data_IF_102535856912
#
_entry.id   IF_102535856912
#
_cell.length_a   1.000
_cell.length_b   1.000
_cell.length_c   1.000
_cell.angle_alpha   90.00
_cell.angle_beta   90.00
_cell.angle_gamma   90.00
#
_symmetry.space_group_name_H-M   'P 1'
#
loop_
_entity.id
_entity.type
_entity.pdbx_description
1 polymer ?
#
# COMPACT_ATOMS: atom_id res chain seq x y z
N UNK A 1 -8.57 -9.32 -28.34
CA UNK A 1 -9.03 -9.00 -29.27
C UNK A 1 -9.56 -7.91 -29.53
N UNK A 2 -9.36 -7.12 -30.55
CA UNK A 2 -10.29 -5.80 -30.25
C UNK A 2 -10.90 -5.92 -30.90
N UNK A 3 -12.07 -4.71 -31.06
CA UNK A 3 -13.37 -5.00 -31.98
C UNK A 3 -13.39 -4.86 -33.47
N UNK A 4 -12.27 -5.52 -34.16
CA UNK A 4 -10.96 -4.69 -35.65
C UNK A 4 -11.00 -6.55 -35.99
N UNK A 5 -10.77 -7.39 -34.60
CA UNK A 5 -10.08 -8.30 -34.48
C UNK A 5 -8.32 -8.89 -34.48
N UNK A 6 -8.01 -7.36 -34.27
CA UNK A 6 -6.50 -7.75 -33.68
C UNK A 6 -6.30 -7.92 -32.44
N UNK A 7 -5.19 -9.04 -32.68
CA UNK A 7 -4.56 -9.43 -31.10
C UNK A 7 -3.99 -8.05 -30.37
N UNK A 8 -4.58 -8.19 -29.08
CA UNK A 8 -3.94 -7.69 -27.98
C UNK A 8 -3.79 -7.95 -26.85
N UNK A 9 -2.90 -7.41 -25.77
CA UNK A 9 -1.89 -7.84 -24.31
C UNK A 9 -2.93 -7.13 -23.43
N UNK A 10 -3.00 -7.29 -22.04
CA UNK A 10 -3.71 -6.95 -20.73
C UNK A 10 -2.56 -6.50 -20.25
N UNK A 11 -1.44 -6.31 -20.50
CA UNK A 11 0.23 -5.81 -19.51
C UNK A 11 0.27 -7.00 -18.93
N UNK A 12 0.74 -6.36 -17.92
CA UNK A 12 1.75 -7.04 -16.68
C UNK A 12 0.67 -7.85 -15.59
N UNK A 13 0.44 -9.00 -15.77
CA UNK A 13 -0.26 -10.09 -14.57
C UNK A 13 -1.86 -10.10 -15.46
N UNK A 14 -1.46 -9.80 -16.86
CA UNK A 14 -2.50 -10.36 -17.40
C UNK A 14 -3.32 -11.98 -17.53
N UNK A 15 -1.81 -12.65 -17.25
CA UNK A 15 -2.98 -13.98 -16.94
C UNK A 15 -3.67 -14.02 -15.86
N UNK A 16 -3.47 -13.37 -14.31
CA UNK A 16 -4.63 -13.56 -13.12
C UNK A 16 -5.65 -12.81 -13.70
N UNK A 17 -5.35 -11.69 -14.44
CA UNK A 17 -6.50 -10.87 -15.12
C UNK A 17 -7.98 -11.57 -15.15
N UNK A 18 -6.76 -12.97 -16.77
CA UNK A 18 -7.99 -13.51 -17.83
C UNK A 18 -8.13 -14.98 -17.11
N UNK A 19 -7.49 -15.53 -16.18
CA UNK A 19 -8.28 -16.44 -15.61
C UNK A 19 -9.37 -16.06 -14.58
N UNK A 20 -9.17 -14.96 -13.85
CA UNK A 20 -10.38 -14.35 -12.83
C UNK A 20 -11.62 -13.61 -13.88
N UNK A 21 -11.59 -13.12 -14.79
CA UNK A 21 -12.61 -12.85 -16.38
C UNK A 21 -13.00 -14.20 -17.04
N UNK A 22 -12.30 -15.28 -16.79
CA UNK A 22 -12.57 -16.83 -17.42
C UNK A 22 -13.78 -17.18 -16.03
N UNK A 23 -13.63 -17.24 -15.08
CA UNK A 23 -14.06 -17.70 -13.68
C UNK A 23 -15.43 -17.27 -13.57
N UNK A 24 -15.34 -15.50 -13.58
CA UNK A 24 -16.77 -14.49 -13.92
C UNK A 24 -17.51 -14.99 -14.74
N UNK A 25 -16.82 -15.23 -16.28
CA UNK A 25 -18.05 -15.64 -17.61
C UNK A 25 -18.48 -17.13 -17.13
N UNK A 26 -17.53 -17.68 -16.48
CA UNK A 26 -18.29 -19.25 -16.19
C UNK A 26 -18.45 -19.36 -14.78
N UNK A 27 -19.66 -18.20 -14.33
CA UNK A 27 -20.17 -18.45 -13.19
C UNK A 27 -19.45 -19.38 -11.90
N UNK A 28 -18.00 -19.50 -11.86
CA UNK A 28 -17.30 -20.47 -10.87
C UNK A 28 -17.34 -19.80 -9.35
N UNK A 29 -17.23 -20.61 -8.79
CA UNK A 29 -17.22 -20.68 -7.53
C UNK A 29 -15.74 -20.14 -7.15
N UNK A 30 -14.82 -20.50 -7.74
CA UNK A 30 -13.25 -20.24 -6.73
C UNK A 30 -12.77 -20.37 -8.15
N UNK A 31 -11.92 -19.62 -8.39
CA UNK A 31 -10.14 -18.98 -9.04
C UNK A 31 -8.88 -19.47 -8.49
N UNK A 32 -8.59 -20.98 -9.18
CA UNK A 32 -7.24 -20.85 -8.34
C UNK A 32 -5.79 -20.33 -9.28
N UNK A 33 -5.07 -19.15 -8.21
CA UNK A 33 -4.16 -18.84 -8.97
C UNK A 33 -2.80 -19.42 -8.34
N UNK A 34 -2.01 -20.78 -8.97
CA UNK A 34 -1.15 -21.50 -8.90
C UNK A 34 0.03 -20.47 -9.03
N UNK A 35 1.15 -19.71 -7.92
CA UNK A 35 1.93 -19.50 -8.38
C UNK A 35 3.35 -20.06 -7.46
N UNK A 36 4.43 -19.70 -6.76
CA UNK A 36 5.81 -20.10 -6.85
C UNK A 36 5.84 -19.92 -4.76
N UNK A 37 4.75 -19.55 -4.49
CA UNK A 37 4.61 -18.96 -2.94
C UNK A 37 3.75 -20.38 -2.62
N UNK A 38 3.45 -20.07 -1.46
CA UNK A 38 2.27 -20.79 -0.45
C UNK A 38 1.07 -20.54 -0.46
N UNK A 39 1.18 -18.62 -0.22
CA UNK A 39 -0.16 -18.41 0.10
C UNK A 39 0.56 -16.83 0.36
N UNK A 40 -0.49 -16.26 0.53
CA UNK A 40 -0.13 -14.52 1.74
C UNK A 40 0.45 -14.90 2.99
N UNK A 41 1.68 -14.53 3.08
CA UNK A 41 1.96 -14.39 4.83
C UNK A 41 1.73 -12.51 4.88
N UNK A 42 1.98 -12.81 6.45
CA UNK A 42 1.30 -11.41 7.30
C UNK A 42 2.83 -10.62 7.40
N UNK A 43 4.23 -10.65 6.36
CA UNK A 43 5.36 -10.19 6.09
C UNK A 43 5.68 -10.83 5.03
N UNK A 44 6.67 -10.53 4.14
CA UNK A 44 7.71 -11.12 3.47
C UNK A 44 8.58 -12.62 3.88
N UNK A 45 8.25 -13.46 3.86
CA UNK A 45 9.42 -14.34 4.62
C UNK A 45 10.54 -14.40 4.16
N UNK A 46 11.29 -14.10 3.18
CA UNK A 46 12.13 -14.01 2.50
C UNK A 46 13.30 -13.00 3.78
N UNK A 47 12.48 -12.09 4.42
CA UNK A 47 13.31 -10.94 5.27
C UNK A 47 12.74 -10.80 6.83
N UNK A 48 11.41 -11.30 6.94
CA UNK A 48 11.21 -11.52 8.41
C UNK A 48 10.73 -13.13 8.70
N UNK A 49 11.77 -13.43 9.84
CA UNK A 49 11.51 -14.64 10.82
C UNK A 49 10.04 -14.54 10.73
N UNK A 50 9.66 -16.21 11.13
CA UNK A 50 8.34 -16.38 11.99
C UNK A 50 7.30 -15.51 11.22
N UNK A 51 7.20 -15.06 9.79
CA UNK A 51 6.19 -15.08 9.46
C UNK A 51 5.16 -16.45 8.95
N UNK A 52 3.48 -15.82 9.33
CA UNK A 52 2.36 -17.07 9.29
C UNK A 52 1.54 -16.72 7.92
N UNK A 53 1.64 -18.08 7.37
CA UNK A 53 0.69 -17.95 6.14
C UNK A 53 -0.69 -17.70 6.28
N UNK A 54 -1.71 -16.87 5.98
CA UNK A 54 -2.82 -16.22 6.06
C UNK A 54 -3.74 -17.67 5.51
N UNK A 55 -4.76 -17.80 6.44
CA UNK A 55 -5.48 -19.06 5.77
C UNK A 55 -6.45 -17.93 5.11
N UNK A 56 -7.51 -17.00 5.22
CA UNK A 56 -8.41 -15.90 4.75
C UNK A 56 -7.33 -14.48 4.16
N UNK A 57 -7.95 -13.78 3.24
CA UNK A 57 -7.50 -12.88 3.85
C UNK A 57 -8.82 -11.48 3.00
N UNK A 58 -9.27 -10.57 2.88
CA UNK A 58 -10.05 -9.80 2.28
C UNK A 58 -10.00 -9.12 1.19
N UNK A 59 -10.54 -8.57 0.36
CA UNK A 59 -10.05 -7.86 -1.46
C UNK A 59 -9.46 -6.68 -0.93
N UNK A 60 -9.69 -6.27 -0.09
CA UNK A 60 -9.28 -4.56 0.56
C UNK A 60 -7.90 -4.79 0.88
N UNK A 61 -7.71 -6.09 1.99
CA UNK A 61 -6.52 -5.94 2.37
C UNK A 61 -5.35 -6.64 1.53
N UNK A 62 -5.58 -7.46 0.60
CA UNK A 62 -4.88 -8.22 -0.48
C UNK A 62 -4.68 -6.77 -1.23
N UNK A 63 -5.45 -6.02 -1.30
CA UNK A 63 -5.31 -4.87 -2.51
C UNK A 63 -4.11 -3.96 -2.11
N UNK A 64 -4.36 -3.90 -0.34
CA UNK A 64 -3.95 -2.74 0.00
C UNK A 64 -2.35 -3.32 0.31
N UNK A 65 -1.95 -5.07 0.57
CA UNK A 65 -0.73 -5.43 0.56
C UNK A 65 0.08 -5.41 -0.61
N UNK A 66 -0.94 -5.81 -1.77
CA UNK A 66 0.01 -5.84 -3.10
C UNK A 66 0.09 -4.23 -3.61
N UNK A 67 -0.84 -3.41 -3.51
CA UNK A 67 0.13 -1.49 -3.41
C UNK A 67 1.46 -1.49 -2.68
N UNK A 68 1.21 -2.39 -1.49
CA UNK A 68 2.64 -2.00 -0.70
C UNK A 68 4.27 -2.99 -1.39
N UNK A 69 4.30 -3.58 -1.98
CA UNK A 69 5.00 -4.50 -2.66
C UNK A 69 4.93 -5.71 -1.93
N UNK A 70 3.83 -6.54 -1.60
CA UNK A 70 3.30 -7.84 -1.52
C UNK A 70 2.76 -8.24 -2.93
N UNK A 71 3.64 -8.64 -3.62
CA UNK A 71 3.65 -9.06 -5.11
C UNK A 71 3.25 -10.56 -5.63
N UNK A 72 2.28 -10.32 -4.87
CA UNK A 72 1.55 -12.06 -4.90
C UNK A 72 0.41 -12.78 -5.97
N UNK A 73 -0.13 -11.20 -5.61
CA UNK A 73 -1.36 -10.82 -6.80
C UNK A 73 -1.41 -9.90 -7.89
N UNK A 74 -1.59 -9.82 -9.03
CA UNK A 74 -2.20 -8.77 -9.70
C UNK A 74 -3.16 -8.09 -9.18
N UNK A 75 -3.14 -6.58 -8.85
CA UNK A 75 -4.38 -5.49 -8.35
C UNK A 75 -5.18 -5.82 -8.68
N UNK A 76 -5.17 -6.03 -10.64
CA UNK A 76 -6.57 -6.00 -11.49
C UNK A 76 -7.56 -7.47 -11.37
N UNK A 77 -6.54 -8.33 -10.99
CA UNK A 77 -7.45 -9.45 -10.88
C UNK A 77 -7.82 -10.15 -9.67
N UNK A 78 -7.58 -9.50 -8.65
CA UNK A 78 -8.23 -9.19 -7.44
C UNK A 78 -9.12 -8.03 -7.13
N UNK A 79 -9.11 -6.58 -7.99
CA UNK A 79 -10.52 -5.67 -8.08
C UNK A 79 -11.92 -6.59 -9.43
N UNK A 80 -11.09 -7.26 -10.21
CA UNK A 80 -11.94 -7.85 -11.17
C UNK A 80 -13.06 -8.92 -10.38
N UNK A 81 -12.17 -9.60 -9.21
CA UNK A 81 -12.94 -11.06 -8.29
C UNK A 81 -13.52 -9.80 -7.60
N UNK A 82 -13.21 -9.10 -6.70
CA UNK A 82 -13.98 -8.30 -5.99
C UNK A 82 -15.15 -8.05 -6.48
N UNK A 83 -15.25 -7.32 -7.93
CA UNK A 83 -16.20 -6.45 -8.70
C UNK A 83 -17.09 -7.38 -9.01
N UNK A 84 -16.78 -8.65 -9.06
CA UNK A 84 -17.89 -9.59 -9.22
C UNK A 84 -18.42 -10.68 -8.53
N UNK A 85 -17.79 -10.62 -6.84
CA UNK A 85 -17.79 -11.46 -5.97
C UNK A 85 -17.18 -13.04 -6.34
N UNK A 86 -16.07 -13.18 -7.06
CA UNK A 86 -15.33 -14.50 -7.05
C UNK A 86 -14.66 -14.84 -6.32
N UNK A 87 -14.43 -15.95 -5.31
CA UNK A 87 -13.26 -15.97 -4.22
C UNK A 87 -12.15 -16.33 -5.11
N UNK A 88 -11.11 -16.10 -4.74
CA UNK A 88 -9.50 -16.31 -5.31
C UNK A 88 -8.87 -17.50 -4.33
N UNK A 89 -8.28 -18.28 -4.55
CA UNK A 89 -6.96 -18.94 -3.90
C UNK A 89 -5.71 -18.95 -4.35
N UNK A 90 -4.89 -18.52 -3.65
CA UNK A 90 -3.62 -18.62 -3.81
C UNK A 90 -3.03 -19.45 -3.47
N UNK A 91 -2.00 -20.43 -4.69
CA UNK A 91 -1.21 -21.42 -3.85
C UNK A 91 -0.03 -21.81 -4.73
N UNK A 92 0.59 -22.63 -4.12
CA UNK A 92 2.18 -23.29 -4.87
C UNK A 92 1.55 -24.03 -5.71
N UNK A 93 2.04 -24.17 -6.57
CA UNK A 93 2.60 -25.11 -7.78
C UNK A 93 3.08 -26.61 -7.60
N UNK A 94 3.84 -26.03 -6.23
CA UNK A 94 5.30 -27.02 -5.91
C UNK A 94 4.41 -28.06 -4.93
N UNK A 95 3.39 -27.30 -4.09
CA UNK A 95 2.91 -28.38 -2.95
C UNK A 95 1.62 -28.12 -3.09
N UNK A 96 0.79 -29.20 -2.58
CA UNK A 96 -0.58 -29.53 -2.24
C UNK A 96 -0.92 -29.66 -0.92
N UNK A 97 -0.46 -28.52 -0.86
CA UNK A 97 -1.19 -27.80 0.09
C UNK A 97 -2.31 -26.65 0.39
N UNK A 98 -3.20 -26.55 0.43
CA UNK A 98 -4.34 -25.44 0.84
C UNK A 98 -3.68 -24.39 0.88
N UNK A 99 -4.01 -22.92 -0.16
CA UNK A 99 -3.64 -21.36 0.05
C UNK A 99 -4.06 -20.69 0.29
N UNK A 100 -4.28 -19.00 0.35
CA UNK A 100 -4.86 -18.25 1.38
C UNK A 100 -5.90 -18.44 0.00
N UNK A 101 -7.16 -18.19 1.06
CA UNK A 101 -8.53 -17.84 -0.12
C UNK A 101 -8.69 -16.04 0.31
N UNK A 102 -8.80 -15.56 -1.10
CA UNK A 102 -8.95 -14.38 -0.91
C UNK A 102 -10.58 -13.80 -1.34
N UNK A 103 -11.36 -13.37 -0.80
CA UNK A 103 -12.86 -13.25 -0.41
C UNK A 103 -13.46 -12.20 -0.15
N UNK A 104 -14.69 -11.90 -0.04
CA UNK A 104 -15.43 -10.26 0.44
C UNK A 104 -15.33 -10.85 2.18
N UNK A 105 -14.95 -9.46 2.74
CA UNK A 105 -14.55 -9.51 4.17
C UNK A 105 -15.69 -10.21 5.57
N UNK A 106 -15.42 -10.95 6.06
CA UNK A 106 -17.02 -11.34 7.21
C UNK A 106 -16.69 -10.45 8.08
N UNK A 107 -17.74 -9.90 8.75
CA UNK A 107 -18.21 -9.04 9.97
C UNK A 107 -17.55 -9.45 11.27
N UNK A 108 -17.57 -10.88 11.26
CA UNK A 108 -17.19 -11.82 12.57
C UNK A 108 -16.18 -12.44 12.87
N UNK A 109 -15.02 -11.47 13.40
CA UNK A 109 -13.52 -12.51 14.26
C UNK A 109 -12.33 -12.42 13.11
N UNK A 110 -11.74 -11.34 13.09
CA UNK A 110 -10.74 -11.26 11.70
C UNK A 110 -9.10 -11.05 13.08
N UNK A 111 -8.17 -11.37 12.72
CA UNK A 111 -7.06 -11.00 13.38
C UNK A 111 -6.50 -8.97 13.25
N UNK A 112 -6.20 -8.40 14.33
CA UNK A 112 -6.21 -7.37 14.68
C UNK A 112 -5.87 -6.40 13.33
N UNK A 113 -4.43 -7.24 12.89
CA UNK A 113 -3.70 -7.23 11.62
C UNK A 113 -3.76 -8.29 10.80
N UNK A 114 -3.62 -8.10 9.24
CA UNK A 114 -3.26 -9.38 8.64
C UNK A 114 -1.96 -9.25 8.06
N UNK A 115 -1.24 -8.07 7.83
CA UNK A 115 -0.05 -7.83 7.50
C UNK A 115 1.03 -6.78 7.66
N UNK A 116 2.18 -6.80 7.54
CA UNK A 116 2.90 -5.71 7.79
C UNK A 116 4.24 -5.95 5.86
N UNK A 117 3.73 -4.22 5.32
CA UNK A 117 4.15 -4.67 4.11
C UNK A 117 5.34 -2.76 3.99
N UNK A 118 5.96 -2.73 2.97
CA UNK A 118 6.79 -2.23 3.29
C UNK A 118 7.59 -1.47 1.37
N UNK A 119 7.29 -0.63 0.96
CA UNK A 119 7.70 0.37 -0.10
C UNK A 119 8.78 1.04 -0.08
N UNK A 120 9.95 0.72 -0.50
CA UNK A 120 10.68 1.37 -1.08
C UNK A 120 11.21 2.17 -2.29
N UNK A 121 10.45 2.26 -2.85
CA UNK A 121 10.24 3.45 -4.15
C UNK A 121 9.03 4.11 -4.00
N UNK A 122 9.59 5.03 -2.69
CA UNK A 122 9.03 6.12 -2.50
C UNK A 122 10.17 7.43 -2.32
N UNK A 123 9.56 8.40 -2.95
CA UNK A 123 10.04 9.81 -2.16
C UNK A 123 9.12 10.34 -1.73
N UNK A 124 9.63 11.64 -0.63
CA UNK A 124 8.79 12.98 0.05
C UNK A 124 8.80 14.41 -1.15
N UNK A 125 7.78 14.83 -1.27
CA UNK A 125 7.69 16.14 -1.62
C UNK A 125 7.35 17.21 -0.81
N UNK A 126 7.59 17.99 -0.30
CA UNK A 126 7.05 19.28 0.44
C UNK A 126 6.94 20.23 -0.24
N UNK A 127 5.94 21.09 -0.10
CA UNK A 127 5.66 22.67 -0.90
C UNK A 127 5.09 23.41 0.34
N UNK A 128 6.35 24.22 0.53
CA UNK A 128 6.57 24.77 1.92
C UNK A 128 5.86 26.34 2.12
N UNK A 129 5.25 26.55 2.48
CA UNK A 129 4.28 28.09 2.97
C UNK A 129 3.46 28.47 1.82
N UNK A 130 2.70 27.55 0.94
CA UNK A 130 1.54 27.24 -0.12
C UNK A 130 0.60 28.47 0.74
N UNK A 131 0.27 29.91 0.01
CA UNK A 131 -1.38 30.45 0.16
C UNK A 131 -2.36 29.69 0.67
N UNK A 132 -3.02 29.82 1.72
CA UNK A 132 -4.23 29.18 2.06
C UNK A 132 -5.41 29.79 1.53
N UNK A 133 -5.40 29.17 0.14
CA UNK A 133 -6.55 29.67 -0.83
C UNK A 133 -6.83 29.05 -1.93
N UNK A 134 -8.23 28.68 -1.80
CA UNK A 134 -8.88 27.79 -2.66
C UNK A 134 -8.12 27.91 -4.38
N UNK A 135 -8.01 26.58 -4.75
CA UNK A 135 -7.20 26.23 -6.30
C UNK A 135 -5.82 26.05 -6.08
N UNK A 136 -4.90 26.40 -5.00
CA UNK A 136 -3.95 26.11 -5.12
C UNK A 136 -3.13 24.60 -5.38
N UNK A 137 -4.02 23.86 -4.61
CA UNK A 137 -4.13 22.76 -4.41
C UNK A 137 -3.89 21.67 -5.72
N UNK A 138 -5.28 22.29 -6.37
CA UNK A 138 -5.59 21.79 -7.63
C UNK A 138 -4.99 22.20 -8.66
N UNK A 139 -3.95 23.26 -8.61
CA UNK A 139 -3.29 23.98 -9.90
C UNK A 139 -1.52 23.05 -9.48
N UNK A 140 -1.72 22.40 -8.50
CA UNK A 140 -0.38 21.91 -8.31
C UNK A 140 -0.59 19.99 -8.77
N UNK A 141 -1.48 19.81 -8.39
CA UNK A 141 -1.65 18.60 -8.51
C UNK A 141 -2.20 18.25 -10.03
N UNK A 142 -3.01 19.19 -10.87
CA UNK A 142 -3.56 19.10 -12.26
C UNK A 142 -1.94 19.14 -13.12
N UNK A 143 -1.06 20.04 -12.67
CA UNK A 143 0.53 19.87 -13.14
C UNK A 143 1.04 18.36 -13.22
N UNK A 144 0.91 18.04 -11.89
CA UNK A 144 1.31 16.39 -12.00
C UNK A 144 1.27 15.36 -12.77
N UNK A 145 -0.56 15.61 -12.19
CA UNK A 145 -1.13 14.61 -13.33
C UNK A 145 -0.60 14.73 -14.91
N UNK A 146 -0.81 16.29 -15.50
CA UNK A 146 -0.43 16.25 -17.21
C UNK A 146 0.68 15.69 -17.08
N UNK A 147 1.77 15.34 -16.42
CA UNK A 147 2.70 14.67 -16.52
C UNK A 147 2.96 13.07 -16.22
N UNK A 148 1.33 12.41 -15.93
CA UNK A 148 1.22 10.93 -15.60
C UNK A 148 2.23 10.51 -14.09
N UNK A 149 2.35 11.62 -13.52
CA UNK A 149 2.96 11.39 -12.08
C UNK A 149 2.17 11.25 -11.22
N UNK A 150 1.95 9.86 -10.38
CA UNK A 150 1.13 9.28 -9.76
C UNK A 150 1.41 9.63 -8.47
N UNK A 151 0.68 9.96 -7.80
CA UNK A 151 0.92 10.62 -6.24
C UNK A 151 0.52 9.70 -5.67
N UNK A 152 0.83 8.93 -4.30
CA UNK A 152 0.28 8.48 -3.04
C UNK A 152 -0.42 9.20 -2.06
N UNK A 153 0.93 9.30 -0.71
CA UNK A 153 0.04 10.38 0.11
C UNK A 153 -0.11 11.85 -0.16
N UNK A 154 -1.30 12.45 0.45
CA UNK A 154 -1.16 14.00 0.71
C UNK A 154 -1.69 13.91 1.37
N UNK A 155 -0.44 14.59 1.98
CA UNK A 155 -0.91 15.93 3.84
C UNK A 155 -0.57 17.23 3.29
N UNK A 156 -1.64 18.03 4.05
CA UNK A 156 -1.55 19.18 4.22
C UNK A 156 -1.76 19.72 5.91
N UNK A 157 -0.62 20.84 6.46
CA UNK A 157 -0.58 20.97 7.42
C UNK A 157 -1.53 21.67 7.86
N UNK A 158 -2.13 22.27 9.10
CA UNK A 158 -3.00 22.94 9.30
C UNK A 158 -2.67 24.65 9.15
N UNK A 159 -1.41 24.96 8.81
CA UNK A 159 -0.86 26.07 8.38
C UNK A 159 -0.41 27.07 9.41
N UNK A 160 0.06 27.90 9.22
CA UNK A 160 1.11 29.43 9.83
C UNK A 160 0.64 30.28 9.41
N UNK A 161 0.57 31.61 9.69
CA UNK A 161 0.56 32.91 8.74
C UNK A 161 0.19 33.20 7.38
N UNK A 162 -1.16 32.42 7.16
CA UNK A 162 -1.81 32.68 6.51
C UNK A 162 -1.55 31.21 5.31
N UNK A 163 -0.83 30.50 5.58
CA UNK A 163 -0.27 29.42 4.16
C UNK A 163 -0.02 27.89 4.91
N UNK A 164 -0.29 27.33 4.61
CA UNK A 164 -0.33 25.81 4.78
C UNK A 164 1.09 24.91 3.68
N UNK A 165 1.81 23.90 4.49
CA UNK A 165 2.48 22.91 3.70
C UNK A 165 2.05 21.74 2.76
N UNK A 166 2.33 21.63 1.87
CA UNK A 166 1.55 20.34 1.19
C UNK A 166 2.65 19.63 0.91
N UNK A 167 2.75 17.94 1.64
CA UNK A 167 3.42 16.68 1.15
C UNK A 167 2.97 15.62 0.56
N UNK A 168 3.48 15.48 0.05
CA UNK A 168 3.13 14.13 -0.70
C UNK A 168 4.04 13.36 -1.18
N UNK A 169 4.12 11.99 -1.50
CA UNK A 169 5.08 10.87 -1.96
C UNK A 169 4.30 10.73 -3.60
N UNK A 170 5.48 10.39 -4.12
CA UNK A 170 5.55 9.85 -5.99
C UNK A 170 6.72 8.67 -5.27
N UNK A 171 6.46 8.21 -6.72
CA UNK A 171 7.53 6.85 -7.01
C UNK A 171 9.30 7.82 -6.93
N UNK A 172 10.30 6.60 -6.55
CA UNK A 172 11.70 7.75 -6.67
C UNK A 172 12.20 7.68 -8.33
N UNK A 173 11.72 7.16 -9.38
CA UNK A 173 11.53 7.30 -10.29
C UNK A 173 11.18 8.65 -10.95
N UNK A 174 9.78 9.46 -10.31
CA UNK A 174 9.32 10.33 -10.94
C UNK A 174 9.77 11.26 -10.04
N UNK A 175 10.41 11.37 -9.15
CA UNK A 175 11.31 12.65 -8.19
C UNK A 175 11.88 13.67 -8.93
N UNK A 176 13.07 13.62 -9.66
CA UNK A 176 13.39 14.24 -11.04
C UNK A 176 12.67 15.09 -11.36
N UNK A 177 11.60 14.25 -12.12
CA UNK A 177 10.70 15.08 -12.93
C UNK A 177 9.78 16.07 -12.11
N UNK A 178 9.38 15.96 -11.03
CA UNK A 178 8.49 16.34 -10.01
C UNK A 178 8.95 17.49 -9.45
N UNK A 179 10.52 17.61 -8.96
CA UNK A 179 11.13 18.53 -8.46
C UNK A 179 11.15 19.37 -9.95
N UNK A 180 11.83 19.27 -11.21
CA UNK A 180 11.77 19.85 -12.23
C UNK A 180 10.34 20.98 -12.46
N UNK A 181 9.49 19.99 -12.60
CA UNK A 181 8.00 20.57 -12.68
C UNK A 181 7.73 21.62 -11.57
N UNK A 182 7.88 20.95 -10.47
CA UNK A 182 7.50 22.39 -9.47
C UNK A 182 8.64 23.74 -8.83
N UNK A 183 9.78 23.47 -9.06
CA UNK A 183 10.49 24.35 -8.60
C UNK A 183 10.39 25.58 -9.48
N UNK A 184 9.79 25.83 -10.73
CA UNK A 184 10.31 26.88 -11.38
C UNK A 184 8.45 27.70 -11.22
N UNK A 185 7.37 26.57 -10.74
CA UNK A 185 6.23 27.13 -10.60
C UNK A 185 5.86 28.12 -8.59
N UNK A 186 6.82 27.48 -7.97
CA UNK A 186 6.93 27.60 -6.64
C UNK A 186 6.43 29.22 -6.26
N UNK A 187 7.55 30.04 -7.34
CA UNK A 187 7.13 31.00 -7.01
C UNK A 187 6.02 31.89 -7.56
N UNK A 188 5.22 31.06 -8.71
CA UNK A 188 3.97 31.15 -9.11
C UNK A 188 2.92 31.41 -8.38
N UNK A 189 2.63 30.33 -7.77
CA UNK A 189 1.93 30.00 -6.81
C UNK A 189 2.15 30.92 -5.29
N UNK A 190 2.92 31.69 -5.34
CA UNK A 190 3.67 32.41 -4.29
C UNK A 190 3.85 31.39 -2.55
N UNK A 191 4.28 30.45 -3.20
CA UNK A 191 4.94 29.43 -2.17
C UNK A 191 6.42 29.71 -1.89
N UNK A 192 7.08 29.32 -0.85
CA UNK A 192 8.54 29.51 -0.30
C UNK A 192 9.58 28.88 -0.66
N UNK A 193 9.27 27.34 -0.82
CA UNK A 193 10.47 26.14 -1.71
C UNK A 193 9.68 25.03 -1.97
N UNK A 194 10.39 23.92 -2.56
CA UNK A 194 10.37 22.67 -2.48
C UNK A 194 11.13 22.05 -1.93
N UNK A 195 10.70 21.28 -0.83
CA UNK A 195 11.92 20.29 -0.63
C UNK A 195 11.51 18.71 -0.51
N UNK A 196 12.70 17.72 -0.81
CA UNK A 196 12.61 16.62 -1.26
C UNK A 196 13.49 15.78 -0.64
N UNK A 197 12.94 14.39 -0.55
CA UNK A 197 13.65 12.96 0.39
C UNK A 197 13.49 12.27 -0.50
N UNK A 198 14.70 11.49 -1.00
CA UNK A 198 14.41 10.23 -1.59
C UNK A 198 15.08 8.77 -0.85
N UNK A 199 15.54 9.37 0.19
CA UNK A 199 15.80 8.20 1.29
C UNK A 199 15.37 7.68 2.42
N UNK A 200 13.98 7.67 2.09
CA UNK A 200 12.74 7.16 2.75
C UNK A 200 12.24 6.09 2.59
N UNK A 201 11.45 5.77 3.51
CA UNK A 201 10.59 4.10 3.23
C UNK A 201 9.59 4.40 3.49
N UNK A 202 8.27 3.41 3.27
CA UNK A 202 6.69 4.00 4.40
C UNK A 202 6.08 2.23 4.58
N UNK A 203 6.32 2.43 5.26
CA UNK A 203 5.76 1.05 6.27
C UNK A 203 4.90 1.13 6.39
N UNK A 204 3.69 -0.08 6.29
CA UNK A 204 2.38 0.54 6.65
C UNK A 204 1.86 -1.27 7.26
N UNK A 205 1.19 -1.17 8.02
CA UNK A 205 0.30 -2.31 9.00
C UNK A 205 -1.07 -1.76 8.10
N UNK A 206 -1.74 -3.23 7.87
CA UNK A 206 -2.73 -3.54 7.12
C UNK A 206 -3.91 -4.50 7.77
N UNK A 207 -5.10 -4.22 8.09
CA UNK A 207 -5.96 -4.75 8.64
C UNK A 207 -7.62 -4.52 8.76
N UNK A 208 -8.27 -5.10 8.64
CA UNK A 208 -9.94 -4.60 9.20
C UNK A 208 -9.97 -4.46 10.43
N UNK A 209 -9.30 -4.89 11.13
CA UNK A 209 -9.18 -4.71 12.52
C UNK A 209 -8.65 -3.00 13.12
N UNK A 210 -8.27 -2.71 12.09
CA UNK A 210 -7.81 -1.32 12.48
C UNK A 210 -8.61 -0.37 12.96
N UNK A 211 -9.80 -0.40 12.15
CA UNK A 211 -10.88 0.85 12.64
C UNK A 211 -11.73 0.51 13.77
N UNK A 212 -11.71 -0.88 14.40
CA UNK A 212 -12.48 -1.01 15.01
C UNK A 212 -11.80 -1.60 16.62
N UNK A 213 -10.38 -1.27 16.71
CA UNK A 213 -9.26 -1.78 17.87
C UNK A 213 -8.64 -0.38 17.97
N UNK A 214 -8.92 0.33 19.63
CA UNK A 214 -8.13 1.57 19.75
C UNK A 214 -7.04 0.73 19.85
N UNK A 215 -5.71 1.56 19.95
CA UNK A 215 -4.41 1.13 20.31
C UNK A 215 -3.73 0.70 19.11
N UNK A 216 -4.33 0.42 18.10
CA UNK A 216 -3.33 -0.24 16.86
C UNK A 216 -1.94 0.45 16.53
N UNK A 217 -2.44 1.96 16.16
CA UNK A 217 -1.41 2.70 16.07
C UNK A 217 -0.48 2.72 17.27
N UNK A 218 -0.46 2.62 18.59
CA UNK A 218 -0.05 3.23 19.64
C UNK A 218 0.50 1.82 19.47
N UNK A 219 0.43 0.61 19.07
CA UNK A 219 1.44 -0.70 19.55
C UNK A 219 2.01 -0.30 18.08
N UNK A 220 1.74 0.11 17.25
CA UNK A 220 2.97 0.48 15.95
C UNK A 220 4.28 1.20 16.49
N UNK A 221 3.26 2.61 16.96
CA UNK A 221 4.52 3.60 17.03
C UNK A 221 5.66 3.69 18.29
N UNK A 222 4.55 2.22 19.31
CA UNK A 222 5.68 1.79 20.30
C UNK A 222 6.43 0.81 19.80
N UNK A 223 6.76 0.06 18.99
CA UNK A 223 7.06 -0.91 18.31
C UNK A 223 8.94 -0.08 17.57
N UNK A 224 8.01 0.82 16.97
CA UNK A 224 9.30 1.79 16.35
C UNK A 224 9.96 2.58 17.31
N UNK A 225 9.36 3.13 18.63
CA UNK A 225 10.05 4.06 19.41
C UNK A 225 10.95 2.76 19.85
N UNK A 226 10.81 1.94 20.64
CA UNK A 226 11.71 0.77 21.29
C UNK A 226 13.17 0.35 20.34
N UNK A 227 13.10 0.54 19.15
CA UNK A 227 13.81 0.24 17.76
C UNK A 227 14.93 1.62 17.72
N UNK A 228 14.21 3.13 18.07
CA UNK A 228 14.98 3.92 18.06
C UNK A 228 14.53 4.57 16.54
N UNK A 229 13.59 4.12 15.95
CA UNK A 229 13.61 5.01 14.69
C UNK A 229 12.12 5.51 14.43
N UNK A 230 12.67 6.84 13.76
CA UNK A 230 12.09 8.16 14.11
C UNK A 230 11.12 8.29 12.81
N UNK A 231 10.22 8.50 13.34
CA UNK A 231 9.12 8.80 12.11
C UNK A 231 8.22 9.68 11.97
N UNK A 232 9.00 10.07 10.32
CA UNK A 232 8.70 11.58 9.50
C UNK A 232 7.38 11.95 8.90
N UNK A 233 6.33 10.42 9.17
CA UNK A 233 5.17 11.04 8.48
C UNK A 233 4.41 10.11 8.95
N UNK A 234 2.76 10.20 9.45
CA UNK A 234 2.09 9.37 9.18
C UNK A 234 0.65 9.35 8.51
N UNK A 235 0.01 8.50 8.10
CA UNK A 235 -1.06 8.26 7.34
C UNK A 235 -1.78 7.39 7.09
N UNK A 236 -3.06 7.45 7.48
CA UNK A 236 -3.80 6.34 7.65
C UNK A 236 -5.60 6.08 7.16
N UNK A 237 -5.82 5.01 6.28
CA UNK A 237 -6.96 4.99 6.22
C UNK A 237 -8.00 4.16 7.19
N UNK A 238 -9.15 3.32 6.52
CA UNK A 238 -10.46 2.71 7.38
C UNK A 238 -9.05 1.28 7.87
N UNK A 239 -8.38 0.50 6.89
CA UNK A 239 -8.08 -0.50 7.02
C UNK A 239 -6.28 -0.83 7.34
N UNK A 240 -5.97 0.64 7.22
CA UNK A 240 -4.00 0.93 7.31
C UNK A 240 -3.56 1.85 7.54
N UNK A 241 -2.24 1.80 8.44
CA UNK A 241 -1.64 2.75 8.76
C UNK A 241 -0.05 2.74 8.32
N UNK A 242 0.30 3.60 7.89
CA UNK A 242 1.46 3.88 6.83
C UNK A 242 2.16 5.03 8.08
N UNK A 243 3.57 4.48 7.77
CA UNK A 243 4.66 5.51 8.35
C UNK A 243 5.70 5.77 7.50
N UNK A 244 5.80 6.63 7.25
CA UNK A 244 7.78 7.35 6.47
C UNK A 244 8.82 7.86 7.39
N UNK A 245 9.49 6.87 7.19
CA UNK A 245 10.96 6.55 8.02
C UNK A 245 12.13 6.44 7.06
N UNK A 246 13.25 6.88 8.07
CA UNK A 246 14.36 6.33 6.93
C UNK A 246 14.74 5.18 5.83
N UNK A 247 14.99 5.12 4.93
CA UNK A 247 14.97 4.03 3.97
C UNK A 247 15.82 3.10 4.68
N UNK A 248 17.60 3.38 5.32
CA UNK A 248 18.10 2.08 6.11
C UNK A 248 17.34 1.32 6.75
N UNK A 249 16.41 1.98 7.83
CA UNK A 249 15.29 1.61 9.06
C UNK A 249 14.84 0.20 7.96
N UNK A 250 14.37 0.33 6.71
CA UNK A 250 13.06 0.04 6.57
C UNK A 250 12.61 -1.54 6.60
N UNK A 251 13.51 -2.75 6.63
CA UNK A 251 13.65 -3.99 6.96
C UNK A 251 13.77 -4.29 8.40
N UNK A 252 14.47 -3.23 9.44
CA UNK A 252 14.20 -3.47 10.83
C UNK A 252 12.96 -3.12 11.40
N UNK A 253 12.20 -2.14 10.46
CA UNK A 253 11.35 -1.24 11.28
C UNK A 253 9.34 -2.02 10.65
N UNK A 254 9.94 -3.12 9.84
CA UNK A 254 8.88 -4.39 9.51
C UNK A 254 9.30 -5.39 10.49
N UNK A 255 10.25 -5.85 10.48
CA UNK A 255 10.94 -6.53 12.15
C UNK A 255 10.15 -6.62 13.23
N UNK A 256 10.42 -5.29 13.42
CA UNK A 256 9.85 -5.33 14.86
C UNK A 256 8.40 -4.90 14.66
N UNK A 257 7.96 -4.31 14.21
CA UNK A 257 6.61 -4.00 13.68
C UNK A 257 5.82 -5.65 13.21
N UNK A 258 6.03 -6.40 12.86
CA UNK A 258 5.79 -7.48 12.61
C UNK A 258 6.19 -8.74 14.36
N UNK A 259 6.93 -8.66 15.16
CA UNK A 259 7.29 -9.14 16.23
C UNK A 259 5.92 -8.47 17.56
N UNK A 260 5.99 -7.00 17.12
CA UNK A 260 4.97 -6.84 18.09
C UNK A 260 3.50 -6.85 18.09
N UNK A 261 2.85 -7.62 17.19
CA UNK A 261 2.14 -7.87 16.98
C UNK A 261 1.61 -9.62 15.94
N UNK A 262 2.99 -10.07 15.80
CA UNK A 262 2.61 -11.54 15.49
C UNK A 262 3.52 -12.16 16.20
N UNK A 263 4.92 -11.93 17.08
CA UNK A 263 5.72 -12.49 17.96
C UNK A 263 5.60 -12.91 19.29
N UNK A 264 4.63 -12.41 19.87
CA UNK A 264 3.65 -13.21 21.21
C UNK A 264 2.70 -14.21 21.02
N UNK A 265 3.34 -15.33 21.44
CA UNK A 265 1.41 -16.27 21.47
C UNK A 265 0.27 -15.05 22.01
N UNK A 266 -0.40 -16.06 21.57
CA UNK A 266 -1.99 -15.24 21.64
C UNK A 266 -2.04 -15.79 23.54
N UNK A 267 -2.23 -14.73 24.21
CA UNK A 267 -2.69 -15.07 25.83
C UNK A 267 -3.81 -15.26 25.41
N UNK A 268 -4.18 -16.79 25.41
CA UNK A 268 -5.82 -16.95 25.91
C UNK A 268 -6.41 -16.01 27.01
N UNK A 269 -7.44 -14.92 26.02
CA UNK A 269 -8.15 -14.84 27.25
C UNK A 269 -9.76 -15.46 27.74
#
# INVERSE_FOLDING_TARGET
VNRYGDMTTLGRGGSDTSAVAIAVAMHADLCQIYTDVEGVYTADPRKVKNTRKLDVISYDEMLELASLGAQVLNNRSVELAKKYGVELEVLSSMSRRPGTIVKEASKMEGMLISGVAKDEDVARVSIIGVPDRPGLAFKIFSKLSAKNINVDIILQSVGRNGTKDISFTVSRDNMKETIGLLNPYVELIGATKVLYDENVAKVSIVGAGIESHPGTAARMFEALYESNINIQMISTSEIKISVLINRADADRAVEVIHNKFFGQPAEEA
#
